data_IF_271447230951
#
_entry.id   IF_271447230951
#
_cell.length_a   1.000
_cell.length_b   1.000
_cell.length_c   1.000
_cell.angle_alpha   90.00
_cell.angle_beta   90.00
_cell.angle_gamma   90.00
#
_symmetry.space_group_name_H-M   'P 1'
#
loop_
_entity.id
_entity.type
_entity.pdbx_description
1 polymer ?
#
# COMPACT_ATOMS: atom_id res chain seq x y z
N UNK A 1 -47.41 -5.94 8.74
CA UNK A 1 -47.20 -4.81 7.67
C UNK A 1 -46.13 -3.10 8.47
N UNK A 2 -44.95 -3.50 7.72
CA UNK A 2 -43.56 -3.38 7.96
C UNK A 2 -42.91 -4.14 9.04
N UNK A 3 -42.32 -5.04 8.36
CA UNK A 3 -41.04 -5.86 8.63
C UNK A 3 -40.15 -5.42 7.66
N UNK A 4 -39.47 -4.45 7.73
CA UNK A 4 -38.20 -4.27 6.66
C UNK A 4 -36.86 -4.79 7.42
N UNK A 5 -36.32 -5.98 6.64
CA UNK A 5 -35.09 -6.96 7.28
C UNK A 5 -34.29 -5.64 6.37
N UNK A 6 -33.23 -5.08 6.87
CA UNK A 6 -32.10 -4.25 6.94
C UNK A 6 -30.98 -4.89 7.19
N UNK A 7 -30.91 -5.80 6.23
CA UNK A 7 -29.52 -7.08 7.04
C UNK A 7 -28.19 -5.96 6.10
N UNK A 8 -27.10 -5.19 6.96
CA UNK A 8 -26.01 -5.05 6.66
C UNK A 8 -25.48 -5.88 5.84
N UNK A 9 -24.78 -4.99 4.55
CA UNK A 9 -24.28 -5.65 3.99
C UNK A 9 -22.91 -6.47 4.52
N UNK A 10 -23.18 -7.85 4.59
CA UNK A 10 -22.20 -8.54 5.63
C UNK A 10 -20.93 -8.97 4.33
N UNK A 11 -20.15 -7.79 4.15
CA UNK A 11 -18.61 -8.63 3.73
C UNK A 11 -17.99 -9.53 4.52
N UNK A 12 -18.63 -10.96 4.64
CA UNK A 12 -17.78 -12.17 5.18
C UNK A 12 -16.56 -12.50 4.63
N UNK A 13 -15.48 -12.31 5.13
CA UNK A 13 -14.57 -12.85 4.43
C UNK A 13 -13.77 -14.50 5.16
N UNK A 14 -13.99 -15.04 4.46
CA UNK A 14 -13.13 -16.52 5.05
C UNK A 14 -12.08 -17.02 4.48
N UNK A 15 -11.05 -16.93 4.89
CA UNK A 15 -10.02 -17.72 4.51
C UNK A 15 -9.30 -18.81 5.74
N UNK A 16 -9.60 -19.71 5.65
CA UNK A 16 -8.26 -20.78 5.92
C UNK A 16 -8.78 -21.51 7.72
N UNK A 17 -9.63 -22.75 7.34
CA UNK A 17 -9.72 -23.72 8.17
C UNK A 17 -9.18 -24.79 7.26
N UNK A 18 -7.71 -25.31 7.28
CA UNK A 18 -7.65 -27.18 7.06
C UNK A 18 -7.84 -27.81 8.42
N UNK A 19 -9.25 -28.08 8.23
CA UNK A 19 -9.87 -28.80 9.13
C UNK A 19 -11.38 -29.54 8.52
N UNK A 20 -10.94 -30.97 8.70
CA UNK A 20 -12.18 -31.74 7.85
C UNK A 20 -13.00 -31.53 6.84
N UNK A 21 -12.33 -31.22 5.96
CA UNK A 21 -13.21 -31.24 4.20
C UNK A 21 -13.12 -32.30 3.81
N UNK A 22 -14.42 -33.09 3.76
CA UNK A 22 -14.50 -34.56 2.36
C UNK A 22 -14.08 -33.64 1.60
N UNK A 23 -12.99 -33.90 0.88
CA UNK A 23 -12.59 -33.61 -0.25
C UNK A 23 -13.34 -34.75 -1.62
N UNK A 24 -14.92 -34.53 -2.09
CA UNK A 24 -15.84 -34.63 -2.80
C UNK A 24 -15.31 -34.17 -3.83
N UNK A 25 -14.59 -35.29 -5.02
CA UNK A 25 -14.34 -35.31 -6.05
C UNK A 25 -15.18 -35.25 -7.05
N UNK A 26 -16.27 -34.58 -7.29
CA UNK A 26 -17.53 -34.22 -7.88
C UNK A 26 -16.93 -34.32 -9.48
N UNK A 27 -16.70 -35.28 -10.22
CA UNK A 27 -17.14 -35.60 -11.48
C UNK A 27 -18.35 -34.73 -12.03
N UNK A 28 -17.27 -33.47 -12.64
CA UNK A 28 -18.68 -32.45 -12.88
C UNK A 28 -18.94 -33.40 -14.88
N UNK A 29 -20.10 -34.23 -14.65
CA UNK A 29 -19.90 -35.18 -15.92
C UNK A 29 -21.04 -33.72 -16.82
N UNK A 30 -19.82 -32.95 -17.31
CA UNK A 30 -20.20 -31.75 -18.06
C UNK A 30 -19.79 -32.45 -19.74
N UNK A 31 -20.77 -32.70 -20.58
CA UNK A 31 -20.73 -33.07 -21.89
C UNK A 31 -20.05 -31.75 -23.03
N UNK A 32 -18.41 -32.75 -22.85
CA UNK A 32 -17.71 -31.70 -23.24
C UNK A 32 -17.27 -32.36 -24.92
N UNK A 33 -17.55 -31.26 -26.06
CA UNK A 33 -17.32 -32.00 -26.89
C UNK A 33 -15.89 -32.02 -27.32
N UNK A 34 -15.29 -33.05 -28.02
CA UNK A 34 -14.30 -33.76 -27.84
C UNK A 34 -13.10 -32.91 -28.51
N UNK A 35 -11.89 -32.66 -27.31
CA UNK A 35 -10.77 -31.90 -28.12
C UNK A 35 -10.33 -30.92 -27.05
N UNK A 36 -10.91 -30.77 -26.01
CA UNK A 36 -10.43 -29.48 -25.37
C UNK A 36 -9.99 -29.78 -23.95
N UNK A 37 -8.52 -29.38 -23.85
CA UNK A 37 -7.75 -29.66 -22.49
C UNK A 37 -8.41 -29.05 -21.48
N UNK A 38 -8.88 -30.19 -20.57
CA UNK A 38 -9.57 -29.71 -18.95
C UNK A 38 -8.81 -28.58 -18.41
N UNK A 39 -9.12 -27.50 -18.19
CA UNK A 39 -8.33 -26.88 -17.00
C UNK A 39 -9.14 -27.19 -15.63
N UNK A 40 -8.76 -27.74 -14.45
CA UNK A 40 -9.07 -27.87 -13.64
C UNK A 40 -8.75 -26.95 -13.12
N UNK A 41 -10.55 -26.62 -12.36
CA UNK A 41 -10.43 -25.45 -11.80
C UNK A 41 -10.59 -25.98 -9.94
N UNK A 42 -9.96 -25.40 -9.40
CA UNK A 42 -10.24 -25.41 -7.76
C UNK A 42 -11.16 -24.41 -7.65
N UNK A 43 -12.52 -25.26 -6.97
CA UNK A 43 -13.11 -24.14 -5.99
C UNK A 43 -13.20 -24.57 -4.76
N UNK A 44 -13.10 -23.60 -3.68
CA UNK A 44 -12.83 -24.02 -2.31
C UNK A 44 -14.54 -23.25 -1.61
N UNK A 45 -15.23 -24.08 -1.57
CA UNK A 45 -16.58 -23.93 -1.08
C UNK A 45 -16.25 -24.00 0.83
N UNK A 46 -17.01 -22.58 1.16
CA UNK A 46 -17.31 -22.75 2.08
C UNK A 46 -18.27 -23.01 2.32
N UNK A 47 -19.42 -23.89 3.43
CA UNK A 47 -20.14 -24.21 4.23
C UNK A 47 -20.51 -23.46 5.21
N UNK A 48 -21.21 -22.58 4.78
CA UNK A 48 -22.54 -21.90 6.21
C UNK A 48 -22.53 -22.70 7.05
N UNK A 49 -22.53 -22.19 8.71
CA UNK A 49 -23.73 -23.51 9.36
C UNK A 49 -24.92 -23.94 8.84
N UNK A 50 -25.50 -23.46 8.22
CA UNK A 50 -26.82 -23.34 7.56
C UNK A 50 -26.85 -24.04 6.25
N UNK A 51 -25.93 -25.08 6.05
CA UNK A 51 -25.35 -26.07 4.98
C UNK A 51 -25.85 -24.99 3.34
N UNK A 52 -25.49 -23.86 3.51
CA UNK A 52 -25.51 -23.37 1.77
C UNK A 52 -24.58 -23.26 1.61
N UNK A 53 -24.03 -23.28 0.23
CA UNK A 53 -22.87 -23.42 0.03
C UNK A 53 -22.50 -22.11 -0.70
N UNK A 54 -21.88 -21.25 0.17
CA UNK A 54 -22.04 -19.84 -0.37
C UNK A 54 -20.28 -19.77 -1.20
N UNK A 55 -20.38 -18.89 -2.65
CA UNK A 55 -19.89 -18.11 -3.55
C UNK A 55 -19.07 -17.37 -2.06
N UNK A 56 -17.63 -18.01 -2.39
CA UNK A 56 -16.58 -17.02 -1.22
C UNK A 56 -16.03 -16.01 -2.29
N UNK A 57 -17.06 -14.23 -2.39
CA UNK A 57 -16.37 -13.65 -3.21
C UNK A 57 -15.05 -12.56 -2.90
N UNK A 58 -14.84 -12.33 -1.59
CA UNK A 58 -13.75 -11.58 -0.61
C UNK A 58 -12.64 -11.77 -1.52
N UNK A 59 -12.07 -13.05 -1.52
CA UNK A 59 -10.66 -13.65 -1.81
C UNK A 59 -10.45 -12.99 -3.69
N UNK A 60 -11.95 -13.19 -4.07
CA UNK A 60 -11.35 -12.87 -5.58
C UNK A 60 -10.99 -11.32 -5.91
N UNK A 61 -11.72 -10.37 -4.92
CA UNK A 61 -11.47 -8.64 -4.91
C UNK A 61 -9.99 -8.37 -4.14
N UNK A 62 -9.27 -9.28 -2.95
CA UNK A 62 -8.12 -8.99 -2.67
C UNK A 62 -7.32 -9.54 -3.71
N UNK A 63 -7.37 -10.44 -4.27
CA UNK A 63 -6.41 -11.16 -5.71
C UNK A 63 -6.62 -10.00 -6.56
N UNK A 64 -7.70 -9.65 -6.97
CA UNK A 64 -7.80 -9.04 -8.08
C UNK A 64 -6.52 -6.97 -7.75
N UNK A 65 -7.41 -6.60 -6.80
CA UNK A 65 -6.84 -5.36 -6.31
C UNK A 65 -5.67 -5.53 -6.14
N UNK A 66 -4.98 -6.73 -5.71
CA UNK A 66 -3.29 -6.75 -5.81
C UNK A 66 -2.86 -6.77 -7.12
N UNK A 67 -3.56 -7.99 -7.87
CA UNK A 67 -3.13 -8.09 -9.04
C UNK A 67 -3.05 -7.25 -9.84
N UNK A 68 -4.45 -5.64 -10.02
CA UNK A 68 -4.29 -4.28 -10.79
C UNK A 68 -2.95 -3.98 -10.35
N UNK A 69 -2.79 -3.62 -8.95
CA UNK A 69 -1.73 -2.35 -8.43
C UNK A 69 -0.14 -3.00 -8.56
N UNK A 70 -0.28 -4.77 -8.66
CA UNK A 70 0.84 -4.78 -9.05
C UNK A 70 1.23 -5.28 -10.75
N UNK A 71 0.24 -5.07 -11.37
CA UNK A 71 0.34 -5.00 -12.85
C UNK A 71 0.91 -3.99 -13.48
N UNK A 72 0.43 -2.94 -13.10
CA UNK A 72 0.73 -1.61 -13.85
C UNK A 72 2.52 -1.41 -13.87
N UNK A 73 3.43 -1.53 -12.91
CA UNK A 73 4.58 -1.45 -12.69
C UNK A 73 4.93 -2.91 -13.37
N UNK A 74 4.62 -4.26 -13.10
CA UNK A 74 4.52 -5.52 -13.12
C UNK A 74 4.48 -5.86 -14.75
N UNK A 75 3.61 -5.19 -15.56
CA UNK A 75 3.69 -5.33 -16.72
C UNK A 75 5.13 -5.00 -17.40
N UNK A 76 5.98 -4.10 -17.15
CA UNK A 76 7.68 -3.46 -17.48
C UNK A 76 8.27 -4.24 -16.88
N UNK A 77 7.93 -4.76 -15.38
CA UNK A 77 8.96 -5.72 -14.59
C UNK A 77 9.06 -6.98 -15.35
N UNK A 78 7.89 -7.65 -15.74
CA UNK A 78 7.09 -9.14 -15.97
C UNK A 78 7.84 -8.93 -17.37
N UNK A 79 7.97 -7.73 -18.50
CA UNK A 79 8.61 -7.64 -20.24
C UNK A 79 9.90 -7.83 -19.91
N UNK A 80 10.17 -7.04 -18.38
CA UNK A 80 11.53 -7.22 -18.39
C UNK A 80 12.22 -8.53 -17.68
N UNK A 81 11.49 -9.03 -16.97
CA UNK A 81 11.98 -10.67 -16.31
C UNK A 81 12.33 -11.57 -17.63
N UNK A 82 11.05 -11.68 -18.93
CA UNK A 82 10.93 -12.35 -19.79
C UNK A 82 12.26 -12.30 -20.98
N UNK A 83 13.25 -11.16 -20.60
CA UNK A 83 14.65 -11.14 -21.81
C UNK A 83 15.83 -11.14 -20.71
N UNK A 84 15.95 -12.09 -19.53
CA UNK A 84 17.06 -12.09 -19.06
C UNK A 84 17.70 -11.19 -18.64
N UNK A 85 19.30 -11.15 -18.70
CA UNK A 85 20.18 -10.32 -17.62
C UNK A 85 19.74 -8.91 -18.27
N UNK A 86 19.48 -8.52 -19.51
CA UNK A 86 19.18 -7.29 -19.98
C UNK A 86 17.82 -6.74 -19.16
N UNK A 87 16.61 -7.63 -18.54
CA UNK A 87 15.73 -6.45 -17.84
C UNK A 87 16.08 -5.95 -16.99
N UNK A 88 16.86 -6.85 -16.21
CA UNK A 88 17.61 -6.39 -14.43
C UNK A 88 18.57 -5.00 -14.92
N UNK A 89 19.28 -4.79 -15.88
CA UNK A 89 19.63 -3.61 -16.32
C UNK A 89 19.03 -2.76 -16.77
N UNK A 90 17.97 -2.75 -17.81
CA UNK A 90 16.88 -1.74 -18.07
C UNK A 90 16.22 -1.24 -16.74
N UNK A 91 15.56 -2.11 -15.81
CA UNK A 91 14.74 -1.82 -14.72
C UNK A 91 15.54 -0.83 -13.88
N UNK A 92 17.44 -1.08 -13.70
CA UNK A 92 18.00 -0.50 -13.19
C UNK A 92 18.11 0.97 -14.00
N UNK A 93 18.22 1.05 -14.76
CA UNK A 93 18.14 2.36 -15.22
C UNK A 93 17.18 3.04 -15.50
N UNK A 94 15.80 2.72 -15.66
CA UNK A 94 14.97 3.18 -15.44
C UNK A 94 14.22 3.82 -14.55
N UNK A 95 15.12 2.91 -13.16
CA UNK A 95 14.75 3.59 -12.04
C UNK A 95 16.30 4.23 -11.59
N UNK A 96 16.94 4.44 -11.71
CA UNK A 96 18.23 5.36 -12.19
C UNK A 96 17.10 6.83 -12.90
N UNK A 97 16.52 6.69 -13.94
CA UNK A 97 16.11 7.76 -14.38
C UNK A 97 15.19 8.54 -13.86
N UNK A 98 14.32 7.84 -12.73
CA UNK A 98 13.13 8.26 -12.48
C UNK A 98 13.42 9.55 -11.53
N UNK A 99 13.06 10.67 -12.11
CA UNK A 99 13.07 11.70 -11.01
C UNK A 99 12.71 11.69 -9.45
N UNK A 100 13.30 12.67 -8.30
CA UNK A 100 13.11 12.19 -6.92
C UNK A 100 12.04 12.05 -6.39
N UNK A 101 11.23 13.18 -7.21
CA UNK A 101 9.35 12.81 -6.76
C UNK A 101 8.70 11.86 -7.42
N UNK A 102 9.12 11.37 -8.11
CA UNK A 102 8.32 10.16 -8.66
C UNK A 102 8.62 9.14 -8.14
N UNK A 103 9.88 9.06 -7.52
CA UNK A 103 10.46 7.81 -7.02
C UNK A 103 9.56 7.65 -5.45
N UNK A 104 9.69 9.07 -4.48
CA UNK A 104 8.86 8.93 -3.31
C UNK A 104 7.70 8.34 -3.85
N UNK A 105 6.57 9.37 -4.97
CA UNK A 105 5.56 8.87 -4.72
C UNK A 105 5.37 7.04 -4.98
N UNK A 106 6.17 6.54 -5.67
CA UNK A 106 6.11 5.17 -6.12
C UNK A 106 6.81 4.73 -4.96
N UNK A 107 7.38 4.81 -4.12
CA UNK A 107 7.73 3.96 -2.76
C UNK A 107 6.78 4.30 -1.78
N UNK A 108 5.85 5.44 -1.73
CA UNK A 108 4.81 5.68 -1.03
C UNK A 108 3.66 4.44 -1.53
N UNK A 109 3.34 4.99 -2.48
CA UNK A 109 2.43 3.66 -3.08
C UNK A 109 2.34 2.37 -2.75
N UNK A 110 3.80 1.47 -2.81
CA UNK A 110 4.82 0.34 -2.34
C UNK A 110 4.53 -0.26 -1.16
N UNK A 111 4.44 1.35 -0.03
CA UNK A 111 4.48 1.08 1.13
C UNK A 111 3.01 0.91 1.93
N UNK A 112 2.01 2.11 1.02
CA UNK A 112 0.79 1.83 1.38
C UNK A 112 0.18 0.52 0.55
N UNK A 113 0.57 -0.24 -0.25
CA UNK A 113 0.05 -1.26 -0.58
C UNK A 113 0.46 -2.34 0.35
N UNK A 114 1.83 -2.54 0.60
CA UNK A 114 2.02 -3.66 1.97
C UNK A 114 1.34 -2.81 3.20
N UNK A 115 0.83 -2.14 3.38
CA UNK A 115 0.07 -1.62 5.21
C UNK A 115 -1.57 -2.41 4.57
N UNK A 116 -1.44 -2.07 3.31
CA UNK A 116 -3.31 -2.61 3.05
C UNK A 116 -3.09 -4.57 3.08
N UNK A 117 -2.08 -4.91 2.83
CA UNK A 117 -1.88 -6.10 2.59
C UNK A 117 -1.57 -6.60 4.18
N UNK A 118 -0.67 -6.24 5.25
CA UNK A 118 -0.41 -5.90 6.76
C UNK A 118 -2.09 -6.01 7.06
N UNK A 119 -2.93 -5.32 7.20
CA UNK A 119 -3.95 -4.40 7.64
C UNK A 119 -5.01 -6.04 7.45
N UNK A 120 -5.23 -6.33 6.30
CA UNK A 120 -6.17 -7.44 6.06
C UNK A 120 -5.62 -8.90 6.77
N UNK A 121 -4.56 -9.19 6.93
CA UNK A 121 -4.15 -10.29 7.53
C UNK A 121 -3.94 -9.99 8.73
N UNK A 122 -3.52 -9.07 9.45
CA UNK A 122 -4.07 -8.96 11.00
C UNK A 122 -5.08 -8.67 11.12
N UNK A 123 -6.22 -8.69 10.45
CA UNK A 123 -7.67 -8.34 10.88
C UNK A 123 -8.39 -9.70 10.78
N UNK A 124 -8.08 -10.91 9.45
CA UNK A 124 -8.22 -11.51 9.32
C UNK A 124 -7.60 -12.76 10.64
N UNK A 125 -6.81 -12.47 11.19
CA UNK A 125 -6.19 -13.14 12.04
C UNK A 125 -6.71 -12.45 13.58
N UNK A 126 -6.63 -11.82 14.21
CA UNK A 126 -7.44 -11.50 15.11
C UNK A 126 -9.15 -11.38 14.71
N UNK A 127 -10.11 -11.33 13.97
CA UNK A 127 -11.31 -12.07 13.89
C UNK A 127 -11.03 -13.38 14.21
N UNK A 128 -10.63 -13.94 13.83
CA UNK A 128 -10.02 -15.78 13.95
C UNK A 128 -10.29 -16.11 15.54
N UNK A 129 -9.53 -15.06 15.69
CA UNK A 129 -8.88 -15.16 17.16
C UNK A 129 -10.22 -15.19 18.30
N UNK A 130 -10.53 -13.77 17.65
CA UNK A 130 -11.85 -13.24 18.39
C UNK A 130 -13.47 -14.06 18.35
N UNK A 131 -13.03 -14.75 16.97
CA UNK A 131 -14.23 -16.03 17.51
C UNK A 131 -14.00 -17.42 18.00
N UNK A 132 -12.88 -17.63 18.08
CA UNK A 132 -12.26 -18.88 18.93
C UNK A 132 -12.36 -18.39 20.71
N UNK A 133 -12.05 -17.39 21.11
CA UNK A 133 -12.23 -17.08 22.32
C UNK A 133 -13.09 -16.39 23.06
N UNK A 134 -14.10 -15.49 22.34
CA UNK A 134 -15.32 -15.03 22.41
C UNK A 134 -16.16 -16.22 21.96
N UNK A 135 -16.81 -16.97 23.41
CA UNK A 135 -17.95 -17.53 23.37
C UNK A 135 -19.32 -16.71 23.39
N UNK A 136 -19.84 -16.85 22.02
CA UNK A 136 -21.27 -16.53 22.12
C UNK A 136 -21.42 -15.16 21.85
N UNK A 137 -20.85 -14.06 21.61
CA UNK A 137 -21.48 -12.74 21.65
C UNK A 137 -21.47 -12.62 19.71
N UNK A 138 -22.50 -11.91 19.63
CA UNK A 138 -23.38 -11.55 18.36
C UNK A 138 -22.22 -9.72 18.11
N UNK A 139 -21.79 -9.57 18.71
CA UNK A 139 -20.81 -8.37 18.80
C UNK A 139 -20.27 -8.12 17.31
N UNK A 140 -20.55 -7.29 16.54
CA UNK A 140 -19.50 -6.71 15.73
C UNK A 140 -17.82 -6.38 15.94
N UNK A 141 -17.12 -7.01 15.11
CA UNK A 141 -15.92 -7.64 15.70
C UNK A 141 -14.95 -6.15 15.50
N UNK A 142 -15.41 -4.62 16.11
CA UNK A 142 -14.50 -3.61 15.71
C UNK A 142 -13.37 -3.77 16.91
N UNK A 143 -13.47 -4.19 17.42
CA UNK A 143 -12.01 -4.86 18.18
C UNK A 143 -11.14 -5.18 17.74
N UNK A 144 -10.86 -6.42 17.06
CA UNK A 144 -9.97 -7.02 15.94
C UNK A 144 -9.68 -5.51 14.90
N UNK A 145 -10.70 -4.87 14.22
CA UNK A 145 -10.60 -4.18 13.11
C UNK A 145 -9.84 -2.92 13.72
N UNK A 146 -9.99 -1.93 15.02
CA UNK A 146 -9.12 -1.22 15.13
C UNK A 146 -7.98 -1.67 15.65
N UNK A 147 -7.57 -2.69 15.99
CA UNK A 147 -6.72 -3.46 16.38
C UNK A 147 -5.16 -3.81 15.18
N UNK A 148 -6.00 -4.27 14.32
CA UNK A 148 -5.50 -4.63 13.05
C UNK A 148 -4.99 -3.27 12.50
N UNK A 149 -5.96 -2.23 12.17
CA UNK A 149 -5.71 -1.08 11.56
C UNK A 149 -4.55 -0.52 12.39
N UNK A 150 -4.35 -0.02 13.25
CA UNK A 150 -3.44 0.66 14.63
C UNK A 150 -2.12 0.31 14.31
N UNK A 151 -1.98 -1.57 13.92
CA UNK A 151 -0.92 -1.71 13.90
C UNK A 151 -0.32 -2.20 12.46
N UNK A 152 -1.34 -2.02 11.53
CA UNK A 152 -0.61 -1.65 10.34
C UNK A 152 -0.38 -0.54 9.82
N UNK A 153 -1.00 0.17 10.35
CA UNK A 153 -0.37 2.42 10.67
C UNK A 153 0.74 2.35 11.11
N UNK A 154 1.43 1.32 12.39
CA UNK A 154 2.62 1.51 13.20
C UNK A 154 3.41 0.95 11.81
N UNK A 155 3.30 -0.13 11.07
CA UNK A 155 4.25 -0.72 10.24
C UNK A 155 4.27 0.30 9.02
N UNK A 156 3.07 0.73 8.78
CA UNK A 156 3.23 1.13 7.27
C UNK A 156 4.19 2.89 7.68
N UNK A 157 3.93 3.55 9.34
CA UNK A 157 4.64 4.45 9.57
C UNK A 157 6.55 4.43 9.21
N UNK A 158 6.24 2.96 10.31
CA UNK A 158 8.11 2.45 10.22
C UNK A 158 8.64 2.59 8.74
N UNK A 159 7.79 1.84 7.96
CA UNK A 159 8.41 2.21 6.49
C UNK A 159 8.48 2.95 5.67
N UNK A 160 7.27 4.19 6.01
CA UNK A 160 7.67 5.88 5.32
C UNK A 160 8.74 6.22 5.98
N UNK A 161 9.30 5.40 7.20
CA UNK A 161 10.31 6.36 7.70
C UNK A 161 11.75 5.96 7.07
N UNK A 162 11.55 4.69 6.73
CA UNK A 162 13.00 4.28 6.58
C UNK A 162 13.27 4.59 4.69
N UNK A 163 11.67 4.80 4.47
CA UNK A 163 11.93 4.90 2.61
C UNK A 163 11.35 6.00 2.29
N UNK A 164 10.99 6.91 3.43
CA UNK A 164 10.92 8.52 2.68
C UNK A 164 11.15 9.38 3.44
N UNK A 165 10.53 9.54 5.04
CA UNK A 165 10.72 11.03 5.66
C UNK A 165 11.60 11.54 6.97
N UNK A 166 12.62 10.07 6.76
CA UNK A 166 13.98 10.28 7.68
C UNK A 166 13.64 10.35 9.08
N UNK A 167 14.34 11.44 9.49
CA UNK A 167 14.97 11.46 11.14
C UNK A 167 14.41 12.51 11.70
N UNK A 168 12.75 12.36 11.76
CA UNK A 168 12.09 12.99 12.89
C UNK A 168 11.52 12.21 14.14
N UNK A 169 11.87 13.11 15.21
CA UNK A 169 11.60 11.78 16.16
C UNK A 169 10.34 11.01 15.92
N UNK A 170 10.30 9.67 16.69
CA UNK A 170 9.70 8.18 15.93
C UNK A 170 8.26 9.04 16.55
N UNK A 171 8.05 9.39 17.43
CA UNK A 171 6.74 9.46 18.70
C UNK A 171 5.90 10.68 18.02
N UNK A 172 6.47 12.01 17.68
CA UNK A 172 5.80 13.04 17.11
C UNK A 172 5.70 12.60 16.08
N UNK A 173 6.54 12.27 14.60
CA UNK A 173 6.23 11.41 13.27
C UNK A 173 5.10 10.71 13.20
N UNK A 174 4.67 9.46 14.34
CA UNK A 174 4.02 8.74 14.46
C UNK A 174 2.63 9.31 14.81
N UNK A 175 2.44 10.10 15.50
CA UNK A 175 0.97 11.23 16.22
C UNK A 175 0.80 11.35 14.81
N UNK A 176 1.10 12.44 14.22
CA UNK A 176 1.26 13.03 12.74
C UNK A 176 0.30 12.09 11.52
N UNK A 177 1.15 10.90 11.97
CA UNK A 177 0.47 9.96 10.54
C UNK A 177 -1.08 9.35 10.88
N UNK A 178 -1.37 9.16 12.84
CA UNK A 178 -2.36 8.34 12.98
C UNK A 178 -3.06 9.79 12.81
N UNK A 179 -2.69 10.56 12.77
CA UNK A 179 -4.02 12.01 13.04
C UNK A 179 -4.42 12.01 11.65
N UNK A 180 -3.81 11.85 10.43
CA UNK A 180 -3.42 12.19 8.58
C UNK A 180 -4.71 11.03 8.46
N UNK A 181 -4.07 9.51 8.90
CA UNK A 181 -4.48 8.63 8.42
C UNK A 181 -5.99 8.21 8.90
N UNK A 182 -6.30 8.55 10.51
CA UNK A 182 -7.78 8.51 10.96
C UNK A 182 -8.25 9.31 10.24
N UNK A 183 -8.40 10.71 10.34
CA UNK A 183 -8.56 11.88 9.38
C UNK A 183 -9.10 11.37 7.65
N UNK A 184 -8.41 10.74 6.98
CA UNK A 184 -8.49 10.30 5.77
C UNK A 184 -9.68 9.07 5.87
N UNK A 185 -9.62 7.80 6.69
CA UNK A 185 -10.26 7.07 7.05
C UNK A 185 -11.62 7.73 7.39
N UNK A 186 -12.24 8.59 7.93
CA UNK A 186 -13.53 9.06 8.07
C UNK A 186 -13.84 9.59 6.84
N UNK A 187 -13.50 9.99 6.26
CA UNK A 187 -13.37 11.04 4.84
C UNK A 187 -13.74 10.16 4.13
N UNK A 188 -13.00 8.86 3.75
CA UNK A 188 -13.10 7.84 2.97
C UNK A 188 -14.11 7.50 2.79
N UNK A 189 -14.93 6.83 4.46
CA UNK A 189 -16.29 6.56 4.74
C UNK A 189 -17.22 7.05 4.64
N UNK A 190 -17.35 8.58 4.70
CA UNK A 190 -18.22 8.98 3.83
C UNK A 190 -18.21 9.63 2.63
N UNK A 191 -17.13 9.56 2.08
CA UNK A 191 -17.08 9.53 0.36
C UNK A 191 -17.76 8.48 -0.12
N UNK A 192 -17.02 6.60 0.22
CA UNK A 192 -18.04 5.91 0.04
C UNK A 192 -19.43 6.13 0.14
N UNK A 193 -19.89 6.03 1.06
CA UNK A 193 -21.29 6.02 1.20
C UNK A 193 -21.79 7.11 0.14
N UNK A 194 -21.20 8.12 0.21
CA UNK A 194 -22.12 9.27 -0.61
C UNK A 194 -22.03 8.71 -2.20
N UNK A 195 -21.04 7.96 -2.80
CA UNK A 195 -20.85 7.43 -4.10
C UNK A 195 -21.34 6.21 -4.24
N UNK A 196 -21.97 5.49 -3.31
CA UNK A 196 -22.54 4.01 -3.19
C UNK A 196 -24.10 4.77 -3.94
N UNK A 197 -24.73 6.20 -2.39
CA UNK A 197 -25.60 6.34 -2.11
C UNK A 197 -26.36 7.18 -3.16
N UNK A 198 -26.17 8.25 -3.42
CA UNK A 198 -26.05 9.32 -4.40
C UNK A 198 -25.81 8.93 -6.03
N UNK A 199 -25.17 8.13 -6.01
CA UNK A 199 -24.29 7.89 -7.06
C UNK A 199 -24.65 6.72 -8.26
N UNK A 200 -25.03 5.74 -7.53
CA UNK A 200 -25.51 4.18 -7.49
C UNK A 200 -24.01 3.71 -8.21
N UNK A 201 -22.75 4.20 -7.60
CA UNK A 201 -21.59 3.48 -8.13
C UNK A 201 -21.36 1.86 -6.92
N UNK A 202 -21.35 1.50 -8.09
CA UNK A 202 -20.66 -0.48 -7.73
C UNK A 202 -19.77 -0.18 -6.45
N UNK A 203 -20.15 -1.17 -5.07
CA UNK A 203 -19.11 -0.66 -4.17
C UNK A 203 -18.03 -1.00 -4.19
N UNK A 204 -17.39 -2.17 -5.24
CA UNK A 204 -16.23 -2.24 -5.44
C UNK A 204 -15.42 -0.94 -6.41
N UNK A 205 -16.03 0.09 -7.04
CA UNK A 205 -15.33 0.49 -8.02
C UNK A 205 -15.57 1.96 -7.18
N UNK A 206 -16.15 2.43 -6.05
CA UNK A 206 -16.61 3.04 -4.94
C UNK A 206 -15.38 3.36 -3.91
N UNK A 207 -15.25 1.76 -3.27
CA UNK A 207 -13.77 1.82 -2.85
C UNK A 207 -12.49 1.58 -3.58
N UNK A 208 -12.19 1.16 -4.40
CA UNK A 208 -10.86 1.70 -5.38
C UNK A 208 -10.51 3.07 -5.55
N UNK A 209 -11.49 3.90 -6.44
CA UNK A 209 -11.29 5.45 -6.23
C UNK A 209 -11.15 6.10 -4.93
N UNK A 210 -12.08 5.91 -4.03
CA UNK A 210 -11.73 6.61 -2.43
C UNK A 210 -10.42 5.91 -1.81
N UNK A 211 -10.08 4.86 -2.15
CA UNK A 211 -9.05 4.49 -1.24
C UNK A 211 -7.76 4.62 -2.75
N UNK A 212 -7.48 5.39 -3.86
CA UNK A 212 -6.44 6.05 -4.73
C UNK A 212 -6.46 7.41 -4.30
N UNK A 213 -7.77 8.05 -4.05
CA UNK A 213 -7.77 9.18 -3.57
C UNK A 213 -7.26 9.39 -2.18
N UNK A 214 -7.24 8.37 -0.98
CA UNK A 214 -7.22 8.33 0.38
C UNK A 214 -5.57 7.89 0.17
N UNK A 215 -5.10 7.50 -0.71
CA UNK A 215 -3.32 7.41 -0.71
C UNK A 215 -2.58 8.43 -1.06
N UNK A 216 -3.33 8.99 -2.67
CA UNK A 216 -2.44 10.68 -2.71
C UNK A 216 -3.27 11.41 -1.90
N UNK A 217 -3.79 11.44 -1.33
CA UNK A 217 -3.86 12.78 0.17
C UNK A 217 -3.22 12.72 0.98
N UNK A 218 -3.37 11.33 1.54
CA UNK A 218 -2.09 10.71 2.92
C UNK A 218 -0.72 11.09 2.32
N UNK A 219 -0.39 11.09 1.01
CA UNK A 219 1.02 11.60 0.57
C UNK A 219 1.53 13.04 1.04
N UNK A 220 0.39 13.80 -0.02
CA UNK A 220 0.69 15.01 0.21
C UNK A 220 0.35 15.64 1.60
N UNK A 221 -0.45 15.07 2.73
CA UNK A 221 -0.73 15.65 3.55
C UNK A 221 0.59 15.07 5.23
N UNK A 222 0.98 14.10 4.42
CA UNK A 222 2.51 13.97 5.55
C UNK A 222 3.41 14.88 5.03
N UNK A 223 3.95 14.86 3.37
CA UNK A 223 5.36 15.60 3.01
C UNK A 223 4.41 17.31 3.82
N UNK A 224 3.58 17.66 3.68
CA UNK A 224 2.89 18.71 4.01
C UNK A 224 3.58 19.17 6.18
N UNK A 225 3.04 17.58 6.55
CA UNK A 225 3.23 17.73 8.02
C UNK A 225 4.64 17.18 8.78
N UNK A 226 5.39 16.62 7.57
CA UNK A 226 6.47 16.37 7.74
C UNK A 226 7.87 16.88 7.03
N UNK A 227 7.97 17.47 6.06
CA UNK A 227 8.81 18.04 5.39
C UNK A 227 8.92 19.56 5.84
N UNK A 228 7.99 19.98 6.57
CA UNK A 228 7.81 21.45 7.11
C UNK A 228 9.37 21.62 7.62
N UNK A 229 9.76 20.76 8.57
CA UNK A 229 11.02 20.74 8.91
C UNK A 229 12.60 21.03 8.93
N UNK A 230 12.69 20.26 7.38
CA UNK A 230 13.79 20.18 6.69
C UNK A 230 14.18 21.52 5.72
N UNK A 231 12.95 22.13 4.91
CA UNK A 231 13.02 22.94 4.29
C UNK A 231 13.98 24.14 4.69
N UNK A 232 13.63 24.40 6.10
CA UNK A 232 14.32 25.73 6.69
C UNK A 232 16.06 25.64 6.91
N UNK A 233 16.18 24.08 6.63
CA UNK A 233 18.11 24.11 6.83
C UNK A 233 19.28 23.66 5.42
N UNK A 234 18.11 23.20 4.42
CA UNK A 234 18.23 22.94 2.63
C UNK A 234 17.63 24.33 2.25
N UNK A 235 17.63 25.39 2.62
CA UNK A 235 18.19 26.65 2.01
C UNK A 235 19.91 26.31 1.77
N UNK A 236 20.17 26.63 0.29
CA UNK A 236 21.72 26.61 -0.08
C UNK A 236 22.24 27.50 1.00
N UNK A 237 22.59 27.36 1.48
CA UNK A 237 24.18 28.24 2.41
C UNK A 237 24.43 28.77 0.56
N UNK A 238 23.80 30.34 -0.08
CA UNK A 238 24.26 31.15 -0.68
C UNK A 238 25.24 31.35 -0.03
N UNK A 239 26.72 30.61 0.09
CA UNK A 239 27.89 31.44 -0.17
C UNK A 239 27.46 32.98 -0.50
N UNK A 240 27.31 33.71 0.84
CA UNK A 240 27.48 35.19 0.74
C UNK A 240 29.33 35.15 0.31
N UNK A 241 29.19 35.28 -1.24
CA UNK A 241 30.15 35.53 -2.30
C UNK A 241 31.11 36.71 -1.67
N UNK A 242 31.57 36.26 -0.68
CA UNK A 242 32.82 37.32 -0.01
C UNK A 242 33.31 37.13 -1.47
N UNK A 243 32.80 38.02 -2.48
CA UNK A 243 34.00 38.71 -3.93
C UNK A 243 34.85 39.64 -3.29
N UNK A 244 35.57 39.23 -1.87
CA UNK A 244 36.96 39.87 -1.85
C UNK A 244 37.95 39.36 -3.22
N UNK A 245 37.22 39.99 -4.52
CA UNK A 245 38.01 40.62 -5.50
C UNK A 245 38.72 42.25 -5.03
N UNK A 246 40.04 41.72 -4.19
CA UNK A 246 41.36 42.51 -4.60
C UNK A 246 42.13 41.73 -4.27
N UNK A 247 43.08 41.33 -4.99
CA UNK A 247 43.97 41.99 -6.08
C UNK A 247 45.02 42.42 -5.63
N UNK A 248 45.65 42.02 -4.73
CA UNK A 248 47.37 42.08 -4.37
C UNK A 248 48.00 41.79 -5.45
N UNK A 249 49.03 41.73 -6.38
CA UNK A 249 50.15 41.84 -7.42
C UNK A 249 51.18 40.71 -7.03
N UNK A 250 51.44 40.07 -7.47
CA UNK A 250 52.53 39.00 -7.09
C UNK A 250 53.88 39.55 -7.38
N UNK A 251 54.94 39.20 -5.94
CA UNK A 251 56.03 40.02 -6.47
C UNK A 251 56.75 38.99 -7.21
N UNK A 252 57.26 39.72 -8.31
CA UNK A 252 58.42 39.34 -9.20
C UNK A 252 59.12 38.98 -8.78
N UNK A 253 59.75 37.80 -8.13
CA UNK A 253 61.22 37.08 -7.96
C UNK A 253 62.33 37.34 -8.76
N UNK A 254 63.11 37.99 -8.47
CA UNK A 254 64.48 38.03 -9.47
C UNK A 254 64.76 36.91 -9.62
N UNK A 255 65.96 36.63 -10.90
CA UNK A 255 66.72 35.61 -10.85
C UNK A 255 67.92 36.29 -10.15
N UNK A 256 68.50 35.34 -8.71
CA UNK A 256 69.77 35.87 -8.10
C UNK A 256 70.95 35.25 -9.37
N UNK A 257 71.70 35.36 -9.91
CA UNK A 257 72.82 35.26 -10.26
C UNK A 257 73.65 34.95 -8.94
N UNK A 258 74.64 34.29 -8.91
CA UNK A 258 75.74 34.03 -7.62
C UNK A 258 75.54 32.54 -7.52
N UNK A 259 77.01 31.96 -7.59
CA UNK A 259 78.43 32.42 -8.08
C UNK A 259 79.13 31.51 -7.79
N UNK A 260 80.15 30.81 -8.49
CA UNK A 260 81.45 29.74 -8.72
C UNK A 260 82.17 30.25 -6.84
N UNK A 261 82.34 28.61 -6.49
CA UNK A 261 83.40 27.86 -6.17
C UNK A 261 83.44 26.20 -6.20
#
# INVERSE_FOLDING_TARGET
>A
VWQSPLEPPCVCVLLLGRGAGHMIEADAEATAPAGGKRKKAFFIWATDPSGAKAKTTPVYYLRAAVTTLATLPGRALSRAAKTGHHGARAVKRWWEDLHGESREKLLFGASMTIGVITFWSLFLAFETLYWYTATRQTGFALGPYIAAYFLSTVWQHWLNRILLFGDAPYCSSLVRTLVVYSASLLYSATLIHLLIHSLSITPWLALLTVQTLAGASNYYLLQICLSSKNKSDRRPKTSLCKCSRFGSPAPKNEPVAGGWI
#
